data_IF_665061872912
#
_entry.id   IF_665061872912
#
_cell.length_a   1.000
_cell.length_b   1.000
_cell.length_c   1.000
_cell.angle_alpha   90.00
_cell.angle_beta   90.00
_cell.angle_gamma   90.00
#
_symmetry.space_group_name_H-M   'P 1'
#
loop_
_entity.id
_entity.type
_entity.pdbx_description
1 polymer ?
#
# COMPACT_ATOMS: atom_id res chain seq x y z
N UNK A 1 51.67 4.65 -76.86
CA UNK A 1 51.29 3.51 -76.69
C UNK A 1 52.51 2.52 -75.47
N UNK A 2 51.26 1.82 -74.94
CA UNK A 2 51.87 1.23 -73.63
C UNK A 2 52.94 0.07 -74.23
N UNK A 3 53.70 -0.14 -72.61
CA UNK A 3 54.03 -1.73 -72.35
C UNK A 3 55.81 -1.94 -71.95
N UNK A 4 56.38 -1.97 -71.08
CA UNK A 4 55.38 -2.81 -69.58
C UNK A 4 55.96 -3.74 -68.84
N UNK A 5 55.90 -3.96 -67.94
CA UNK A 5 56.67 -5.02 -66.91
C UNK A 5 58.38 -5.05 -66.44
N UNK A 6 58.49 -4.68 -65.13
CA UNK A 6 58.00 -5.61 -63.99
C UNK A 6 57.80 -4.93 -62.71
N UNK A 7 57.25 -5.50 -62.03
CA UNK A 7 56.92 -4.89 -60.39
C UNK A 7 57.21 -6.02 -59.68
N UNK A 8 57.73 -6.50 -58.62
CA UNK A 8 57.80 -7.55 -57.70
C UNK A 8 56.71 -7.62 -57.10
N UNK A 9 55.95 -8.90 -57.12
CA UNK A 9 54.77 -9.06 -56.31
C UNK A 9 55.64 -9.73 -55.17
N UNK A 10 55.40 -8.75 -53.98
CA UNK A 10 55.37 -9.20 -52.19
C UNK A 10 54.28 -10.18 -51.93
N UNK A 11 54.34 -11.31 -52.05
CA UNK A 11 53.38 -12.67 -51.60
C UNK A 11 53.11 -12.40 -49.74
N UNK A 12 52.89 -11.25 -49.23
CA UNK A 12 53.26 -11.55 -48.31
C UNK A 12 51.88 -10.51 -47.88
N UNK A 13 50.88 -11.30 -47.53
CA UNK A 13 49.65 -11.58 -46.87
C UNK A 13 49.98 -10.84 -45.28
N UNK A 14 49.22 -9.54 -45.22
CA UNK A 14 49.30 -8.70 -43.87
C UNK A 14 48.15 -9.97 -43.21
N UNK A 15 48.56 -10.68 -42.04
CA UNK A 15 47.45 -11.18 -41.45
C UNK A 15 46.80 -9.80 -40.92
N UNK A 16 46.17 -9.22 -41.21
CA UNK A 16 45.03 -8.09 -39.92
C UNK A 16 45.17 -9.26 -38.87
N UNK A 17 45.38 -8.60 -38.08
CA UNK A 17 45.41 -9.00 -36.23
C UNK A 17 44.37 -7.75 -36.26
N UNK A 18 42.70 -8.04 -36.36
CA UNK A 18 41.70 -7.23 -36.33
C UNK A 18 40.94 -8.44 -35.58
N UNK A 19 41.88 -8.89 -34.59
CA UNK A 19 41.07 -9.40 -33.83
C UNK A 19 40.47 -7.75 -33.05
N UNK A 20 40.08 -7.32 -33.15
CA UNK A 20 38.62 -6.63 -32.34
C UNK A 20 38.00 -7.45 -31.80
N UNK A 21 38.37 -7.86 -30.64
CA UNK A 21 38.16 -9.06 -29.76
C UNK A 21 36.63 -7.86 -29.29
N UNK A 22 35.68 -8.27 -29.44
CA UNK A 22 34.33 -7.49 -29.30
C UNK A 22 34.58 -7.58 -27.83
N UNK A 23 35.24 -6.36 -27.49
CA UNK A 23 35.09 -5.87 -25.63
C UNK A 23 33.23 -6.32 -25.29
N UNK A 24 33.45 -7.24 -24.85
CA UNK A 24 31.77 -7.44 -24.44
C UNK A 24 31.83 -6.05 -22.92
N UNK A 25 31.30 -4.86 -23.55
CA UNK A 25 31.59 -4.07 -22.49
C UNK A 25 30.95 -4.37 -21.29
N UNK A 26 31.11 -5.12 -19.96
CA UNK A 26 30.44 -5.16 -19.00
C UNK A 26 29.55 -3.91 -18.58
N UNK A 27 28.56 -3.70 -17.70
CA UNK A 27 28.05 -2.67 -17.01
C UNK A 27 29.37 -2.21 -16.22
N UNK A 28 29.34 -1.01 -16.25
CA UNK A 28 30.53 -0.36 -15.16
C UNK A 28 29.55 0.57 -14.48
N UNK A 29 30.44 0.77 -12.73
CA UNK A 29 29.50 1.80 -12.05
C UNK A 29 29.78 2.84 -12.58
N UNK A 30 28.92 3.71 -13.03
CA UNK A 30 29.26 5.08 -13.41
C UNK A 30 28.44 6.14 -12.21
N UNK A 31 28.22 5.82 -11.08
CA UNK A 31 27.60 6.56 -10.07
C UNK A 31 28.67 6.21 -8.93
N UNK A 32 29.59 7.18 -8.43
CA UNK A 32 30.52 7.03 -7.50
C UNK A 32 29.98 6.59 -5.76
N UNK A 33 30.23 5.88 -5.00
CA UNK A 33 30.10 5.60 -3.80
C UNK A 33 29.38 6.29 -2.78
N UNK A 34 30.17 7.86 -3.14
CA UNK A 34 29.86 8.87 -1.95
C UNK A 34 28.78 9.64 -2.55
N UNK A 35 27.83 9.59 -3.94
CA UNK A 35 26.78 10.44 -4.56
C UNK A 35 25.84 9.02 -4.03
N UNK A 36 26.02 8.04 -4.68
CA UNK A 36 24.91 7.02 -3.88
C UNK A 36 24.42 6.79 -2.38
N UNK A 37 25.55 7.06 -1.64
CA UNK A 37 25.52 7.19 0.19
C UNK A 37 24.39 8.55 -0.08
N UNK A 38 24.78 9.93 -0.62
CA UNK A 38 23.88 11.01 -0.37
C UNK A 38 22.90 10.81 -1.03
N UNK A 39 22.68 9.81 -1.90
CA UNK A 39 20.92 9.86 -2.59
C UNK A 39 20.39 9.44 -1.47
N UNK A 40 21.01 8.00 -0.53
CA UNK A 40 20.06 7.27 0.52
C UNK A 40 19.75 7.96 1.47
N UNK A 41 20.65 9.25 1.30
CA UNK A 41 20.77 9.80 2.90
C UNK A 41 19.51 10.79 2.46
N UNK A 42 19.55 11.63 1.48
CA UNK A 42 18.75 12.49 1.01
C UNK A 42 17.09 11.69 0.88
N UNK A 43 17.17 10.42 0.32
CA UNK A 43 15.73 9.90 0.20
C UNK A 43 15.56 9.50 1.81
N UNK A 44 16.19 9.34 2.82
CA UNK A 44 15.92 8.85 4.06
C UNK A 44 15.38 10.06 4.47
N UNK A 45 15.86 11.26 5.06
CA UNK A 45 15.68 12.43 5.89
C UNK A 45 14.54 13.00 5.19
N UNK A 46 13.79 12.56 3.92
CA UNK A 46 12.89 13.02 3.28
C UNK A 46 11.74 12.08 3.58
N UNK A 47 11.92 10.97 3.85
CA UNK A 47 10.70 9.70 4.29
C UNK A 47 10.44 10.37 6.00
N UNK A 48 11.70 10.33 6.52
CA UNK A 48 11.41 10.87 7.76
C UNK A 48 10.40 12.34 8.04
N UNK A 49 10.80 13.30 7.44
CA UNK A 49 10.64 14.62 7.77
C UNK A 49 8.72 15.11 6.94
N UNK A 50 9.07 14.52 5.68
CA UNK A 50 7.81 14.65 5.29
C UNK A 50 6.57 13.85 4.86
N UNK A 51 7.11 12.41 5.27
CA UNK A 51 6.47 11.44 4.84
C UNK A 51 5.54 11.33 6.29
N UNK A 52 4.17 10.90 5.72
CA UNK A 52 3.20 10.61 7.43
C UNK A 52 2.72 9.30 7.38
N UNK A 53 3.71 8.52 8.02
CA UNK A 53 2.95 6.84 8.95
C UNK A 53 2.13 7.24 9.24
N UNK A 54 1.18 6.09 8.30
CA UNK A 54 -0.16 5.75 8.23
C UNK A 54 -0.59 6.10 6.74
N UNK A 55 -0.45 7.01 6.39
CA UNK A 55 -1.09 8.03 5.11
C UNK A 55 -0.03 7.97 4.06
N UNK A 56 0.91 7.75 4.41
CA UNK A 56 2.07 7.89 2.80
C UNK A 56 2.56 6.24 2.86
N UNK A 57 2.84 6.10 3.88
CA UNK A 57 3.37 4.36 4.19
C UNK A 57 2.82 3.55 5.23
N UNK A 58 2.81 2.22 5.46
CA UNK A 58 2.16 1.67 6.56
C UNK A 58 3.29 0.50 6.82
N UNK A 59 2.83 -0.06 7.91
CA UNK A 59 3.50 -1.11 8.37
C UNK A 59 2.32 -2.15 8.42
N UNK A 60 2.47 -3.61 7.67
CA UNK A 60 1.96 -4.70 8.06
C UNK A 60 2.18 -5.52 8.90
N UNK A 61 1.38 -5.87 9.55
CA UNK A 61 2.34 -7.21 10.68
C UNK A 61 2.45 -8.37 9.82
N UNK A 62 3.76 -8.47 10.48
CA UNK A 62 4.46 -9.93 10.30
C UNK A 62 5.51 -9.44 9.00
N UNK A 63 6.03 -8.21 8.52
CA UNK A 63 6.75 -7.55 7.86
C UNK A 63 7.72 -6.52 8.39
N UNK A 64 9.36 -7.02 8.14
CA UNK A 64 10.16 -5.71 8.32
C UNK A 64 10.02 -4.13 7.78
N UNK A 65 9.64 -4.25 6.77
CA UNK A 65 9.74 -3.00 5.85
C UNK A 65 8.51 -2.48 5.92
N UNK A 66 7.73 -1.01 5.73
CA UNK A 66 6.88 -0.84 5.56
C UNK A 66 6.80 -0.82 3.90
N UNK A 67 4.94 -0.93 3.55
CA UNK A 67 4.77 -0.51 2.82
C UNK A 67 4.31 1.10 1.88
N UNK A 68 5.24 1.38 0.62
CA UNK A 68 4.76 2.77 0.23
C UNK A 68 3.03 2.81 -0.46
N UNK A 69 2.35 3.37 0.25
CA UNK A 69 1.14 3.99 0.06
C UNK A 69 0.66 4.86 -1.50
N UNK A 70 -0.32 4.81 -1.86
CA UNK A 70 -0.42 5.77 -3.02
C UNK A 70 -0.03 7.67 -2.74
N UNK A 71 -0.53 7.92 -1.53
CA UNK A 71 -0.03 9.53 -1.19
C UNK A 71 1.44 9.50 -1.10
N UNK A 72 2.01 8.84 -0.92
CA UNK A 72 3.56 8.75 -0.59
C UNK A 72 4.27 8.46 -1.80
N UNK A 73 3.36 7.84 -2.82
CA UNK A 73 4.26 7.27 -4.27
C UNK A 73 3.64 8.64 -5.04
N UNK A 74 2.93 9.33 -4.77
CA UNK A 74 2.61 10.65 -5.48
C UNK A 74 3.66 11.83 -4.72
N UNK A 75 3.79 11.91 -3.61
CA UNK A 75 4.98 12.62 -2.84
C UNK A 75 6.30 13.01 -3.32
N UNK A 76 6.86 11.31 -3.50
CA UNK A 76 8.00 10.91 -3.98
C UNK A 76 8.12 11.27 -5.66
N UNK A 77 7.01 11.21 -6.61
CA UNK A 77 6.78 11.45 -8.04
C UNK A 77 7.15 13.20 -7.56
N UNK A 78 6.38 14.25 -7.27
CA UNK A 78 6.31 15.23 -7.04
C UNK A 78 8.06 15.96 -6.28
N UNK A 79 8.78 15.41 -5.37
CA UNK A 79 10.08 16.16 -5.20
C UNK A 79 11.14 15.70 -6.05
N UNK A 80 10.87 14.26 -7.07
CA UNK A 80 12.16 14.09 -7.78
C UNK A 80 11.34 14.58 -9.36
N UNK A 81 10.55 15.41 -9.31
CA UNK A 81 10.15 16.34 -10.44
C UNK A 81 9.69 15.40 -11.80
N UNK A 82 8.71 14.06 -10.96
CA UNK A 82 8.58 13.13 -12.34
C UNK A 82 6.92 13.98 -12.70
N UNK A 83 6.62 13.68 -13.72
CA UNK A 83 5.32 12.82 -14.48
C UNK A 83 4.62 11.89 -14.97
N UNK A 84 3.74 11.61 -14.77
CA UNK A 84 3.30 10.35 -15.49
C UNK A 84 2.33 9.99 -16.05
N UNK A 85 2.30 8.95 -16.81
CA UNK A 85 1.48 8.46 -17.88
C UNK A 85 1.00 7.20 -17.60
N UNK A 86 -0.64 6.86 -18.05
CA UNK A 86 -1.07 5.55 -17.68
C UNK A 86 -1.50 4.71 -18.97
N UNK A 87 -0.76 3.63 -19.13
CA UNK A 87 -1.34 3.12 -20.48
C UNK A 87 -1.66 1.73 -19.60
N UNK A 88 -3.35 1.13 -20.39
CA UNK A 88 -4.17 0.09 -20.08
C UNK A 88 -3.66 -0.71 -21.01
N UNK A 89 -2.53 -1.36 -20.70
CA UNK A 89 -2.09 -2.39 -21.85
C UNK A 89 -2.56 -4.11 -22.38
N UNK A 90 -3.39 -4.17 -21.24
CA UNK A 90 -4.27 -5.73 -20.88
C UNK A 90 -5.64 -5.35 -20.77
N UNK A 91 -7.13 -5.35 -21.36
CA UNK A 91 -8.29 -5.63 -20.97
C UNK A 91 -9.28 -6.75 -21.28
N UNK A 92 -9.27 -7.63 -20.14
CA UNK A 92 -10.29 -8.43 -20.02
C UNK A 92 -11.65 -8.42 -19.08
N UNK A 93 -12.72 -7.88 -19.98
CA UNK A 93 -14.18 -7.68 -19.79
C UNK A 93 -15.22 -8.53 -20.09
N UNK A 94 -15.25 -9.56 -19.34
CA UNK A 94 -16.01 -10.93 -19.18
C UNK A 94 -17.85 -10.62 -19.15
N UNK A 95 -18.49 -9.89 -19.30
CA UNK A 95 -19.50 -9.38 -18.59
C UNK A 95 -20.87 -10.40 -18.24
N UNK A 96 -20.54 -11.71 -19.03
CA UNK A 96 -21.67 -12.64 -18.97
C UNK A 96 -21.13 -13.47 -17.72
N UNK A 97 -19.57 -13.30 -17.55
CA UNK A 97 -19.47 -14.22 -16.52
C UNK A 97 -18.74 -13.50 -15.11
N UNK A 98 -18.94 -12.05 -15.59
CA UNK A 98 -18.49 -11.05 -14.01
C UNK A 98 -16.99 -11.19 -14.34
N UNK A 99 -15.70 -11.41 -15.01
CA UNK A 99 -15.03 -11.50 -14.54
C UNK A 99 -13.98 -10.22 -15.23
N UNK A 100 -13.57 -9.60 -14.95
CA UNK A 100 -12.55 -7.93 -14.86
C UNK A 100 -11.32 -8.10 -15.05
N UNK A 101 -10.92 -8.16 -15.57
CA UNK A 101 -9.05 -7.74 -15.32
C UNK A 101 -8.31 -6.60 -16.26
N UNK A 102 -7.59 -6.23 -15.39
CA UNK A 102 -6.32 -4.78 -16.25
C UNK A 102 -5.12 -5.58 -15.76
N UNK A 103 -4.28 -4.96 -16.86
CA UNK A 103 -2.71 -4.85 -16.54
C UNK A 103 -2.72 -3.41 -17.05
N UNK A 104 -2.17 -2.62 -16.14
CA UNK A 104 -2.19 -1.25 -16.74
C UNK A 104 -0.32 -0.92 -16.39
N UNK A 105 0.55 -0.01 -17.27
CA UNK A 105 1.75 0.66 -17.11
C UNK A 105 1.91 1.90 -16.70
N UNK A 106 3.05 1.94 -15.90
CA UNK A 106 3.05 3.29 -16.05
C UNK A 106 4.54 3.50 -16.17
N UNK A 107 4.24 5.00 -16.85
CA UNK A 107 5.35 5.46 -17.46
C UNK A 107 6.15 6.79 -16.56
N UNK A 108 7.13 7.19 -15.96
CA UNK A 108 7.86 8.07 -15.25
C UNK A 108 8.40 8.80 -16.21
N UNK A 109 8.13 9.83 -16.39
CA UNK A 109 9.27 10.75 -17.25
C UNK A 109 9.41 12.21 -16.31
N UNK A 110 10.76 12.55 -16.54
CA UNK A 110 11.49 13.48 -15.60
C UNK A 110 10.65 14.71 -16.16
N UNK A 111 10.52 16.08 -15.69
CA UNK A 111 10.12 17.41 -16.03
C UNK A 111 10.90 18.09 -16.67
N UNK A 112 12.27 17.75 -16.18
CA UNK A 112 13.43 18.87 -16.62
C UNK A 112 14.04 18.48 -17.78
N UNK A 113 14.19 17.08 -18.11
CA UNK A 113 14.75 16.82 -19.37
C UNK A 113 13.98 15.74 -20.65
N UNK A 114 12.92 15.87 -20.20
CA UNK A 114 11.36 14.64 -20.58
C UNK A 114 12.07 13.45 -20.88
N UNK A 115 12.88 13.01 -20.46
CA UNK A 115 13.35 11.02 -20.36
C UNK A 115 12.25 10.40 -19.46
N UNK A 116 12.19 9.12 -19.65
CA UNK A 116 11.55 8.40 -19.43
C UNK A 116 12.77 7.64 -18.08
N UNK A 117 12.28 7.66 -16.56
CA UNK A 117 13.32 7.40 -15.74
C UNK A 117 12.48 5.76 -15.31
N UNK A 118 11.50 5.40 -15.17
CA UNK A 118 11.22 4.61 -14.99
C UNK A 118 9.63 3.57 -15.69
N UNK A 119 9.65 2.74 -15.91
CA UNK A 119 8.25 2.01 -16.24
C UNK A 119 7.77 0.98 -14.67
N UNK A 120 6.32 1.06 -14.67
CA UNK A 120 5.75 -0.06 -13.60
C UNK A 120 4.73 -0.43 -14.09
N UNK A 121 4.72 -1.81 -13.66
CA UNK A 121 3.59 -2.59 -14.30
C UNK A 121 2.56 -2.83 -13.04
N UNK A 122 1.06 -2.66 -13.36
CA UNK A 122 -0.01 -3.35 -12.27
C UNK A 122 -0.58 -4.21 -12.80
N UNK A 123 -1.05 -5.15 -11.99
CA UNK A 123 -2.38 -6.15 -12.64
C UNK A 123 -3.97 -6.44 -11.51
N UNK A 124 -4.51 -6.08 -11.85
CA UNK A 124 -5.72 -6.63 -11.00
C UNK A 124 -6.94 -7.00 -11.74
N UNK A 125 -7.32 -8.13 -10.57
CA UNK A 125 -8.71 -8.82 -11.32
C UNK A 125 -9.91 -9.17 -10.22
N UNK A 126 -11.08 -9.16 -10.80
CA UNK A 126 -12.27 -9.13 -9.85
C UNK A 126 -12.65 -10.48 -9.30
N UNK A 127 -11.41 -11.24 -9.33
CA UNK A 127 -11.58 -12.79 -8.72
C UNK A 127 -10.61 -12.88 -7.10
N UNK A 128 -10.06 -11.52 -6.99
CA UNK A 128 -9.13 -11.56 -6.03
C UNK A 128 -9.81 -11.62 -4.85
N UNK A 129 -9.42 -11.79 -3.50
CA UNK A 129 -9.52 -12.35 -2.32
C UNK A 129 -10.48 -10.67 -1.89
N UNK A 130 -10.13 -9.83 -2.12
CA UNK A 130 -10.39 -8.56 -1.73
C UNK A 130 -12.14 -8.54 -2.11
N UNK A 131 -11.99 -8.92 -3.40
CA UNK A 131 -13.53 -8.70 -4.03
C UNK A 131 -14.45 -9.98 -4.04
N UNK A 132 -13.75 -11.18 -3.38
CA UNK A 132 -14.71 -12.23 -3.90
C UNK A 132 -16.08 -11.80 -3.37
N UNK A 133 -16.77 -11.37 -2.61
CA UNK A 133 -17.49 -10.73 -1.59
C UNK A 133 -18.70 -9.94 -2.30
N UNK A 134 -17.76 -9.40 -3.50
CA UNK A 134 -18.91 -7.92 -4.13
C UNK A 134 -19.13 -8.42 -5.18
N UNK A 135 -20.14 -7.49 -5.54
CA UNK A 135 -20.91 -7.71 -7.32
C UNK A 135 -19.36 -7.46 -7.98
N UNK A 136 -19.41 -8.08 -8.86
CA UNK A 136 -18.24 -8.04 -10.00
C UNK A 136 -18.58 -6.45 -10.60
N UNK A 137 -20.02 -6.48 -11.44
CA UNK A 137 -20.66 -5.48 -11.85
C UNK A 137 -20.55 -3.96 -11.38
N UNK A 138 -19.98 -4.18 -10.04
CA UNK A 138 -20.02 -2.69 -9.26
C UNK A 138 -18.28 -2.59 -9.05
N UNK A 139 -17.47 -3.23 -9.31
CA UNK A 139 -16.19 -2.93 -9.16
C UNK A 139 -15.29 -2.91 -10.01
N UNK A 140 -16.01 -2.55 -11.36
CA UNK A 140 -14.87 -2.88 -12.30
C UNK A 140 -13.98 -1.52 -12.46
N UNK A 141 -14.49 -0.29 -12.07
CA UNK A 141 -13.33 0.96 -11.53
C UNK A 141 -12.66 1.17 -10.61
N UNK A 142 -12.99 -0.38 -9.39
CA UNK A 142 -12.29 0.17 -8.40
C UNK A 142 -10.98 -1.32 -9.04
N UNK A 143 -11.22 -2.14 -9.50
CA UNK A 143 -10.27 -3.22 -10.24
C UNK A 143 -9.08 -2.18 -11.34
N UNK A 144 -9.76 -1.30 -11.88
CA UNK A 144 -8.98 -0.52 -12.88
C UNK A 144 -7.87 0.73 -12.30
N UNK A 145 -9.14 0.84 -11.27
CA UNK A 145 -8.12 1.93 -10.22
C UNK A 145 -7.19 1.54 -9.50
N UNK A 146 -7.02 -0.34 -9.32
CA UNK A 146 -6.51 -0.71 -8.21
C UNK A 146 -5.29 -1.16 -8.88
N UNK A 147 -5.36 -1.85 -10.31
CA UNK A 147 -4.06 -1.95 -11.24
C UNK A 147 -3.36 -1.07 -10.93
N UNK A 148 -3.81 0.12 -11.67
CA UNK A 148 -3.33 1.56 -11.91
C UNK A 148 -2.77 2.46 -10.80
N UNK A 149 -3.12 2.11 -9.34
CA UNK A 149 -2.40 2.33 -8.27
C UNK A 149 -1.01 1.66 -7.82
N UNK A 150 -1.01 -0.02 -8.34
CA UNK A 150 -0.15 -0.66 -8.23
C UNK A 150 1.40 -0.64 -9.21
N UNK A 151 0.84 -0.25 -10.72
CA UNK A 151 1.47 0.06 -11.14
C UNK A 151 2.35 1.94 -10.95
N UNK A 152 1.66 2.55 -10.09
CA UNK A 152 2.28 3.54 -9.79
C UNK A 152 3.30 3.86 -8.51
N UNK A 153 2.89 2.78 -8.18
CA UNK A 153 3.89 2.01 -6.56
C UNK A 153 5.24 1.34 -7.30
N UNK A 154 5.04 0.57 -8.03
CA UNK A 154 5.76 0.04 -9.16
C UNK A 154 7.09 0.74 -9.71
N UNK A 155 6.52 1.53 -10.07
CA UNK A 155 7.21 2.87 -10.91
C UNK A 155 7.98 3.35 -10.06
N UNK A 156 7.61 3.92 -9.24
CA UNK A 156 7.90 4.68 -8.38
C UNK A 156 8.97 4.18 -7.42
N UNK A 157 8.91 2.83 -7.13
CA UNK A 157 10.13 2.27 -6.31
C UNK A 157 10.94 2.04 -7.28
N UNK A 158 10.92 1.63 -8.28
CA UNK A 158 12.01 1.55 -9.77
C UNK A 158 13.40 2.75 -9.60
N UNK A 159 12.25 3.63 -10.23
CA UNK A 159 12.84 5.58 -10.54
C UNK A 159 13.29 5.85 -8.71
N UNK A 160 12.72 5.89 -7.59
CA UNK A 160 13.38 6.77 -6.60
C UNK A 160 14.39 5.41 -5.83
N UNK A 161 14.51 4.39 -6.63
CA UNK A 161 15.63 3.60 -5.33
C UNK A 161 14.91 3.32 -3.80
N UNK A 162 13.95 3.34 -4.20
CA UNK A 162 13.38 2.94 -2.62
C UNK A 162 12.26 1.80 -2.41
N UNK A 163 12.84 0.68 -3.32
CA UNK A 163 12.61 -0.33 -2.46
C UNK A 163 13.73 -0.80 -1.21
N UNK A 164 14.82 -0.34 -1.16
CA UNK A 164 15.64 -0.60 0.45
C UNK A 164 14.68 -0.71 0.90
N UNK A 165 14.11 0.67 1.14
CA UNK A 165 13.11 1.86 2.28
C UNK A 165 11.42 0.90 2.72
N UNK A 166 10.74 0.82 1.29
CA UNK A 166 9.89 0.17 1.29
C UNK A 166 9.31 -1.26 0.28
N UNK A 167 8.23 -1.76 0.56
CA UNK A 167 8.05 -2.54 -0.35
C UNK A 167 6.48 -2.70 -0.82
N UNK A 168 6.37 -3.65 -1.85
CA UNK A 168 5.59 -3.36 -3.00
C UNK A 168 3.98 -4.28 -2.35
N UNK A 169 4.62 -5.95 -2.02
CA UNK A 169 3.68 -6.81 -2.01
C UNK A 169 2.35 -6.87 -1.31
N UNK A 170 2.58 -5.78 -0.52
CA UNK A 170 1.72 -6.20 1.03
C UNK A 170 0.53 -5.36 0.62
N UNK A 171 0.32 -4.49 0.10
CA UNK A 171 -1.15 -3.44 0.12
C UNK A 171 -2.21 -4.83 -0.35
N UNK A 172 -1.75 -5.86 -0.53
CA UNK A 172 -2.91 -6.52 -0.66
C UNK A 172 -3.05 -8.11 -0.60
N UNK A 173 -1.82 -8.36 0.65
CA UNK A 173 -2.39 -9.61 1.60
C UNK A 173 -3.66 -9.11 2.33
N UNK A 174 -4.18 -10.25 2.43
CA UNK A 174 -5.42 -10.08 3.22
C UNK A 174 -4.88 -10.03 4.57
N UNK A 175 -5.36 -8.56 5.33
CA UNK A 175 -5.42 -8.71 6.53
C UNK A 175 -5.35 -10.04 7.07
N UNK A 176 -5.47 -10.81 7.71
CA UNK A 176 -6.11 -11.80 8.07
C UNK A 176 -7.12 -10.94 9.10
N UNK A 177 -8.15 -11.85 8.44
CA UNK A 177 -9.61 -10.60 8.48
C UNK A 177 -9.47 -11.21 10.67
N UNK A 178 -8.47 -10.01 11.37
CA UNK A 178 -9.47 -9.20 12.42
C UNK A 178 -10.19 -8.51 11.45
N UNK A 179 -11.65 -9.04 11.51
CA UNK A 179 -12.51 -7.97 11.03
C UNK A 179 -12.86 -6.79 10.96
N UNK A 180 -11.44 -5.90 10.27
CA UNK A 180 -11.66 -4.29 10.09
C UNK A 180 -13.17 -4.34 9.16
N UNK A 181 -14.26 -4.74 9.98
CA UNK A 181 -15.18 -4.44 9.92
C UNK A 181 -15.44 -2.67 9.66
N UNK A 182 -16.36 -2.29 8.71
CA UNK A 182 -16.48 -0.83 8.15
C UNK A 182 -17.36 0.10 9.88
N UNK A 183 -16.01 0.21 10.58
CA UNK A 183 -16.43 0.24 12.21
C UNK A 183 -15.43 0.98 13.05
N UNK A 184 -14.12 1.29 12.66
CA UNK A 184 -13.32 1.97 13.56
C UNK A 184 -13.03 3.29 13.64
N UNK A 185 -14.19 4.03 12.76
CA UNK A 185 -14.10 5.56 13.47
C UNK A 185 -15.30 6.66 13.33
N UNK A 186 -16.39 5.78 13.66
CA UNK A 186 -18.02 5.93 13.29
C UNK A 186 -17.82 5.62 14.97
N UNK A 187 -18.52 6.78 15.58
CA UNK A 187 -18.95 6.82 16.71
C UNK A 187 -20.33 5.72 17.04
N UNK A 188 -20.61 5.81 18.29
CA UNK A 188 -21.42 4.55 18.72
C UNK A 188 -22.55 4.63 18.05
N UNK A 189 -23.69 4.13 17.40
CA UNK A 189 -24.72 4.27 16.95
C UNK A 189 -25.73 4.55 18.05
N UNK A 190 -26.88 5.45 17.91
CA UNK A 190 -27.96 5.58 18.75
C UNK A 190 -28.64 4.36 19.11
N UNK A 191 -28.96 3.33 18.47
CA UNK A 191 -29.32 1.71 19.19
C UNK A 191 -28.29 1.41 20.08
N UNK A 192 -27.15 1.53 19.84
CA UNK A 192 -26.01 0.74 21.15
C UNK A 192 -26.11 1.89 22.31
N UNK A 193 -26.26 3.38 22.00
CA UNK A 193 -26.15 4.29 23.24
C UNK A 193 -27.81 3.94 24.33
N UNK A 194 -28.84 3.80 23.29
CA UNK A 194 -29.86 3.48 23.93
C UNK A 194 -30.00 2.21 24.45
N UNK A 195 -29.41 1.07 24.36
CA UNK A 195 -29.44 -0.15 25.09
C UNK A 195 -27.95 -0.12 26.02
N UNK A 196 -27.41 0.86 26.25
CA UNK A 196 -26.29 0.85 27.10
C UNK A 196 -27.54 2.02 28.63
N UNK A 197 -28.15 2.87 27.90
CA UNK A 197 -29.10 3.21 28.94
C UNK A 197 -30.11 2.80 29.44
N UNK A 198 -30.46 1.60 28.43
CA UNK A 198 -31.44 0.66 28.95
C UNK A 198 -30.99 -0.43 30.31
N UNK A 199 -29.59 -1.02 30.00
CA UNK A 199 -29.38 -2.00 30.86
C UNK A 199 -28.60 -1.15 32.35
N UNK A 200 -28.20 0.03 32.22
CA UNK A 200 -28.10 0.71 33.15
C UNK A 200 -29.21 1.42 34.13
N UNK A 201 -30.23 1.53 33.72
CA UNK A 201 -31.34 1.76 33.95
C UNK A 201 -32.09 0.52 34.65
N UNK A 202 -31.71 -0.68 34.11
CA UNK A 202 -32.39 -1.85 34.56
C UNK A 202 -31.80 -2.17 35.91
N UNK A 203 -30.51 -1.65 35.84
CA UNK A 203 -29.39 -1.77 37.06
C UNK A 203 -29.71 -1.29 38.41
N UNK A 204 -30.71 -0.25 37.91
CA UNK A 204 -30.64 0.82 39.06
C UNK A 204 -29.45 1.35 38.97
N UNK A 205 -28.00 1.63 38.34
CA UNK A 205 -26.78 1.80 38.49
C UNK A 205 -27.06 3.69 38.51
N UNK A 206 -25.83 4.10 39.51
CA UNK A 206 -25.90 5.63 39.24
C UNK A 206 -25.52 6.21 37.68
N UNK A 207 -25.85 7.18 37.36
CA UNK A 207 -25.03 7.71 35.87
C UNK A 207 -23.47 7.86 36.26
N UNK A 208 -22.91 8.48 37.60
CA UNK A 208 -21.90 8.24 37.39
C UNK A 208 -21.39 7.54 37.88
N UNK A 209 -21.74 6.25 38.17
CA UNK A 209 -20.53 4.81 38.37
C UNK A 209 -20.56 4.73 37.03
N UNK A 210 -21.63 4.73 35.75
CA UNK A 210 -21.35 4.42 34.66
C UNK A 210 -20.40 5.06 33.54
N UNK A 211 -20.15 6.30 34.04
CA UNK A 211 -19.85 7.14 33.47
C UNK A 211 -17.94 7.02 33.69
N UNK A 212 -17.90 6.68 35.29
CA UNK A 212 -16.21 6.22 35.86
C UNK A 212 -15.90 4.68 35.42
N UNK A 213 -16.81 3.67 35.13
CA UNK A 213 -16.60 2.14 34.30
C UNK A 213 -16.04 3.05 32.85
N UNK A 214 -16.94 3.70 32.24
CA UNK A 214 -16.63 4.55 30.98
C UNK A 214 -14.98 4.76 30.23
N UNK A 215 -14.59 5.90 31.95
CA UNK A 215 -13.71 6.40 31.79
C UNK A 215 -12.60 5.49 32.05
N UNK A 216 -12.24 4.53 32.94
CA UNK A 216 -11.66 3.29 33.66
C UNK A 216 -11.13 2.53 32.37
N UNK A 217 -12.22 1.66 31.63
CA UNK A 217 -12.30 0.86 30.36
C UNK A 217 -11.89 1.61 29.22
N UNK A 218 -12.00 2.51 28.86
CA UNK A 218 -11.77 3.05 27.84
C UNK A 218 -11.26 4.44 27.39
N UNK A 219 -11.26 5.25 28.53
CA UNK A 219 -10.57 6.82 28.62
C UNK A 219 -11.38 7.75 27.96
N UNK A 220 -12.92 7.64 28.10
CA UNK A 220 -13.76 8.50 27.73
C UNK A 220 -14.84 8.89 28.64
N UNK A 221 -15.24 10.04 28.62
CA UNK A 221 -15.84 10.57 29.86
C UNK A 221 -17.38 10.41 29.26
N UNK A 222 -17.78 10.49 28.04
CA UNK A 222 -19.64 10.33 27.60
C UNK A 222 -19.38 9.07 26.60
N UNK A 223 -20.48 8.83 26.83
CA UNK A 223 -21.60 7.42 25.85
C UNK A 223 -21.12 7.57 24.62
N UNK A 224 -21.13 8.96 23.89
CA UNK A 224 -21.69 9.50 22.80
C UNK A 224 -19.60 9.40 22.26
N UNK A 225 -19.06 9.62 22.97
CA UNK A 225 -17.78 9.42 22.56
C UNK A 225 -17.32 8.03 21.84
N UNK A 226 -17.73 7.04 22.85
CA UNK A 226 -17.25 5.75 22.20
C UNK A 226 -17.44 5.61 20.74
N UNK A 227 -16.64 4.56 20.24
CA UNK A 227 -16.58 3.76 19.38
C UNK A 227 -17.67 2.85 19.20
N UNK A 228 -18.14 2.58 17.93
CA UNK A 228 -19.16 1.65 17.91
C UNK A 228 -18.34 0.02 18.48
N UNK A 229 -17.07 0.07 17.97
CA UNK A 229 -16.70 -1.59 19.13
C UNK A 229 -16.89 -1.15 20.24
N UNK A 230 -15.91 0.04 20.87
CA UNK A 230 -16.20 -0.11 22.60
C UNK A 230 -17.86 0.54 23.50
N UNK A 231 -18.35 0.42 22.32
CA UNK A 231 -20.21 0.56 22.55
C UNK A 231 -20.72 -0.86 22.93
N UNK A 232 -19.94 -1.43 22.20
CA UNK A 232 -20.26 -2.93 21.54
C UNK A 232 -19.45 -3.87 23.07
N UNK A 233 -18.77 -3.44 23.13
CA UNK A 233 -17.92 -3.98 24.42
C UNK A 233 -18.13 -3.47 25.49
N UNK A 234 -18.60 -2.20 25.72
CA UNK A 234 -18.89 -1.93 27.06
C UNK A 234 -20.65 -2.30 27.28
N UNK A 235 -21.67 -2.42 26.25
CA UNK A 235 -22.56 -3.38 26.75
C UNK A 235 -22.41 -5.03 26.94
N UNK A 236 -21.18 -5.35 26.92
CA UNK A 236 -21.07 -7.43 26.87
C UNK A 236 -21.04 -6.70 28.77
N UNK A 237 -19.66 -6.04 29.00
CA UNK A 237 -19.21 -5.81 30.07
C UNK A 237 -20.66 -5.40 31.51
N UNK A 238 -21.38 -4.75 31.14
CA UNK A 238 -23.17 -4.32 31.74
C UNK A 238 -23.58 -5.55 31.74
N UNK A 239 -23.66 -6.25 30.76
CA UNK A 239 -24.92 -7.68 30.46
C UNK A 239 -24.11 -8.37 31.83
N UNK A 240 -22.91 -8.99 32.01
CA UNK A 240 -22.10 -9.66 32.36
C UNK A 240 -22.28 -8.98 34.02
N UNK A 241 -21.83 -8.26 34.36
CA UNK A 241 -22.50 -7.13 35.50
C UNK A 241 -23.89 -7.41 36.16
N UNK A 242 -24.32 -7.64 35.05
CA UNK A 242 -26.10 -7.39 35.19
C UNK A 242 -26.16 -9.16 35.64
N UNK A 243 -25.65 -9.98 35.16
CA UNK A 243 -25.53 -11.69 35.88
C UNK A 243 -24.82 -11.93 36.82
N UNK A 244 -24.14 -10.92 37.38
CA UNK A 244 -22.90 -11.41 38.64
C UNK A 244 -23.88 -11.31 39.92
N UNK A 245 -24.94 -9.81 39.77
CA UNK A 245 -25.59 -8.97 40.29
C UNK A 245 -26.92 -10.37 40.28
N UNK A 246 -27.91 -10.54 39.30
CA UNK A 246 -28.80 -11.25 39.71
C UNK A 246 -28.59 -12.67 40.36
N UNK A 247 -27.08 -13.46 39.96
CA UNK A 247 -27.00 -14.82 40.51
C UNK A 247 -26.83 -14.08 42.15
N UNK A 248 -25.79 -13.38 42.50
CA UNK A 248 -25.61 -12.82 43.88
C UNK A 248 -27.13 -12.65 44.93
N UNK A 249 -27.94 -11.93 44.31
CA UNK A 249 -29.24 -11.79 44.72
C UNK A 249 -29.80 -12.61 45.47
N UNK A 250 -30.12 -14.13 44.06
CA UNK A 250 -30.60 -15.27 43.91
C UNK A 250 -30.26 -15.81 45.08
N UNK A 251 -29.03 -15.95 45.60
CA UNK A 251 -27.92 -16.76 46.35
C UNK A 251 -28.34 -15.99 47.76
N UNK A 252 -28.56 -15.04 47.89
CA UNK A 252 -29.24 -14.57 49.31
C UNK A 252 -30.74 -14.29 49.93
N UNK A 253 -30.90 -15.20 48.56
CA UNK A 253 -32.69 -15.88 49.16
C UNK A 253 -33.10 -16.98 49.78
N UNK A 254 -32.25 -17.37 50.06
CA UNK A 254 -32.09 -19.17 50.34
C UNK A 254 -31.41 -18.72 51.82
#
# INVERSE_FOLDING_TARGET
MKSGMHSKRNNIVPFSNNIESEIVSLPNIIVSTAESKRRVEELQTFVEEVMVKGVDYGLVNGFSKPTLLKPGAEKLCDVFGFSKTADVVNRIEKWESGIFAYEVKMTLIRKDNGLVEAEGLGSCNSKESSFQQQDPYTIVNTVLKMAKKRALIDAVLSATRSSGIFTQDIEDFPQAKTKDSKGGGKQATMAQLQTIFRIVDEMDMPTDVAKELMKMTFGVERSTQLTKKQASDFIQDLLVLKEVRTINEQNNTD
#
